data_IF_881460629038
#
_entry.id   IF_881460629038
#
_cell.length_a   1.000
_cell.length_b   1.000
_cell.length_c   1.000
_cell.angle_alpha   90.00
_cell.angle_beta   90.00
_cell.angle_gamma   90.00
#
_symmetry.space_group_name_H-M   'P 1'
#
loop_
_entity.id
_entity.type
_entity.pdbx_description
1 polymer ?
#
# COMPACT_ATOMS: atom_id res chain seq x y z
N UNK A 1 -4.00 24.63 -0.07
CA UNK A 1 -3.39 23.43 -0.96
C UNK A 1 -1.97 23.59 -1.18
N UNK A 2 -1.63 22.70 -1.43
CA UNK A 2 0.24 21.90 -0.97
C UNK A 2 0.79 22.46 -2.47
N UNK A 3 1.73 23.32 -2.53
CA UNK A 3 2.85 23.98 -3.73
C UNK A 3 4.15 23.18 -3.26
N UNK A 4 4.79 22.80 -4.42
CA UNK A 4 6.11 21.84 -3.88
C UNK A 4 6.90 22.52 -4.87
N UNK A 5 8.06 22.65 -5.09
CA UNK A 5 9.18 22.77 -5.63
C UNK A 5 10.04 21.13 -6.09
N UNK A 6 10.07 21.18 -7.02
CA UNK A 6 10.93 19.51 -7.59
C UNK A 6 12.27 19.86 -7.51
N UNK A 7 13.42 19.22 -6.71
CA UNK A 7 14.51 19.18 -6.81
C UNK A 7 15.27 17.77 -7.32
N UNK A 8 16.27 18.01 -7.79
CA UNK A 8 17.15 16.60 -7.83
C UNK A 8 17.56 15.99 -6.76
N UNK A 9 17.01 14.83 -6.32
CA UNK A 9 17.11 13.82 -5.45
C UNK A 9 18.41 13.57 -4.71
N UNK A 10 18.97 13.52 -5.77
CA UNK A 10 20.72 13.07 -5.77
C UNK A 10 21.51 14.20 -4.97
N UNK A 11 21.11 15.38 -5.46
CA UNK A 11 21.71 16.54 -4.56
C UNK A 11 21.32 16.78 -3.12
N UNK A 12 20.20 16.43 -3.09
CA UNK A 12 19.46 16.78 -1.91
C UNK A 12 19.75 15.64 -0.54
N UNK A 13 20.67 14.48 -1.28
CA UNK A 13 21.40 13.55 -0.18
C UNK A 13 22.26 14.21 0.32
N UNK A 14 23.30 15.05 -0.50
CA UNK A 14 24.58 15.74 -0.30
C UNK A 14 24.48 16.92 0.46
N UNK A 15 23.66 17.47 0.15
CA UNK A 15 23.53 19.20 0.73
C UNK A 15 22.12 19.20 2.10
N UNK A 16 21.78 18.43 2.30
CA UNK A 16 21.24 17.93 3.76
C UNK A 16 19.62 19.27 3.65
N UNK A 17 19.27 19.72 2.53
CA UNK A 17 18.22 20.40 2.54
C UNK A 17 17.44 20.70 3.68
N UNK A 18 16.75 21.74 4.69
CA UNK A 18 15.91 21.34 6.47
C UNK A 18 14.91 21.65 5.86
N UNK A 19 14.25 21.14 4.73
CA UNK A 19 13.24 21.82 4.28
C UNK A 19 12.11 20.48 3.26
N UNK A 20 13.00 19.07 3.20
CA UNK A 20 12.51 18.16 2.60
C UNK A 20 11.43 17.80 2.73
N UNK A 21 10.27 17.50 2.14
CA UNK A 21 9.15 17.26 2.33
C UNK A 21 8.95 15.72 2.02
N UNK A 22 9.09 14.90 0.94
CA UNK A 22 9.23 13.57 0.54
C UNK A 22 10.18 13.08 -0.65
N UNK A 23 11.06 12.28 -0.65
CA UNK A 23 11.90 11.52 -1.94
C UNK A 23 10.32 10.97 -2.76
N UNK A 24 10.75 10.94 -3.96
CA UNK A 24 9.61 10.09 -5.11
C UNK A 24 10.93 9.76 -5.61
N UNK A 25 10.90 8.54 -6.87
CA UNK A 25 11.65 7.70 -7.01
C UNK A 25 11.03 6.90 -8.40
N UNK A 26 11.63 7.27 -9.87
CA UNK A 26 10.89 6.29 -11.27
C UNK A 26 12.41 5.36 -11.44
N UNK A 27 11.61 3.97 -11.74
CA UNK A 27 12.32 3.21 -12.05
C UNK A 27 12.65 3.84 -13.51
N UNK A 28 11.72 4.48 -14.67
CA UNK A 28 11.38 4.32 -15.58
C UNK A 28 12.75 5.50 -16.40
N UNK A 29 12.84 6.40 -15.13
CA UNK A 29 13.85 7.61 -15.49
C UNK A 29 15.14 7.73 -15.10
N UNK A 30 15.22 6.26 -13.81
CA UNK A 30 15.76 5.99 -12.85
C UNK A 30 16.52 7.29 -12.59
N UNK A 31 15.96 8.30 -11.73
CA UNK A 31 15.92 9.42 -10.99
C UNK A 31 15.05 9.20 -9.57
N UNK A 32 15.69 9.93 -8.70
CA UNK A 32 15.43 10.17 -7.45
C UNK A 32 15.10 11.74 -7.48
N UNK A 33 13.73 12.45 -6.74
CA UNK A 33 13.37 13.60 -7.01
C UNK A 33 13.08 13.79 -5.69
N UNK A 34 13.46 14.90 -5.17
CA UNK A 34 12.51 15.66 -4.01
C UNK A 34 11.86 16.42 -4.05
N UNK A 35 10.61 16.89 -3.29
CA UNK A 35 9.89 17.47 -2.98
C UNK A 35 9.24 17.78 -1.50
N UNK A 36 9.65 19.89 -1.69
CA UNK A 36 10.08 20.54 -0.63
C UNK A 36 8.81 21.51 -0.89
N UNK A 37 8.53 22.13 0.20
CA UNK A 37 6.95 22.78 0.61
C UNK A 37 7.78 24.53 -0.16
N UNK A 38 6.98 24.74 -1.16
CA UNK A 38 7.37 26.56 -1.48
C UNK A 38 6.06 27.37 -1.87
N UNK A 39 6.19 28.58 -1.79
CA UNK A 39 5.21 29.18 -2.85
C UNK A 39 4.94 28.85 -3.73
N UNK A 40 6.09 28.43 -4.64
CA UNK A 40 6.05 28.20 -6.25
C UNK A 40 6.15 26.77 -6.49
N UNK A 41 6.06 26.21 -7.55
CA UNK A 41 6.13 24.87 -8.11
C UNK A 41 4.13 24.07 -8.54
N UNK A 42 4.49 23.10 -8.24
CA UNK A 42 3.45 21.99 -8.68
C UNK A 42 2.52 22.10 -7.57
N UNK A 43 1.56 22.35 -7.86
CA UNK A 43 -0.06 21.97 -6.90
C UNK A 43 -0.33 20.21 -6.84
N UNK A 44 0.08 19.63 -5.44
CA UNK A 44 -0.42 18.21 -5.44
C UNK A 44 -1.50 18.32 -4.77
N UNK A 45 -2.16 17.23 -4.96
CA UNK A 45 -3.30 16.84 -3.92
C UNK A 45 -3.02 15.19 -3.80
N UNK A 46 -2.73 14.80 -2.96
CA UNK A 46 -2.04 13.38 -2.15
C UNK A 46 -3.49 12.57 -1.98
N UNK A 47 -4.62 13.46 -2.30
CA UNK A 47 -6.42 12.29 -1.55
C UNK A 47 -7.07 12.79 -2.03
N UNK A 48 -8.01 12.57 -1.88
CA UNK A 48 -9.48 13.32 -2.52
C UNK A 48 -9.91 14.31 -1.07
N UNK A 49 -10.30 15.28 -1.84
CA UNK A 49 -11.16 16.03 -0.43
C UNK A 49 -11.95 15.83 0.55
N UNK A 50 -12.80 14.76 -0.12
CA UNK A 50 -13.86 14.25 0.43
C UNK A 50 -13.30 13.38 1.74
N UNK A 51 -11.89 12.99 1.82
CA UNK A 51 -11.65 12.41 2.94
C UNK A 51 -11.00 12.91 3.98
N UNK A 52 -11.05 14.30 3.83
CA UNK A 52 -10.53 15.36 5.08
C UNK A 52 -9.54 15.91 4.61
N UNK A 53 -9.00 17.30 5.41
CA UNK A 53 -8.09 17.21 5.22
C UNK A 53 -6.97 17.07 6.29
N UNK A 54 -7.37 16.89 7.32
CA UNK A 54 -6.29 16.17 8.59
C UNK A 54 -5.86 14.26 7.60
N UNK A 55 -6.95 13.85 6.82
CA UNK A 55 -6.35 12.71 6.16
C UNK A 55 -4.67 13.11 5.06
N UNK A 56 -4.95 14.34 4.72
CA UNK A 56 -4.02 14.51 3.33
C UNK A 56 -2.66 14.91 4.46
N UNK A 57 -3.00 15.40 5.97
CA UNK A 57 -2.08 15.78 6.32
C UNK A 57 -0.76 14.53 6.49
N UNK A 58 -1.58 13.52 7.43
CA UNK A 58 -1.04 12.14 8.26
C UNK A 58 -0.72 11.13 6.77
N UNK A 59 -0.81 11.26 5.52
CA UNK A 59 -0.69 10.79 4.34
C UNK A 59 0.56 12.21 3.80
N UNK A 60 1.28 13.11 4.22
CA UNK A 60 2.22 13.89 3.92
C UNK A 60 3.20 13.39 4.89
N UNK A 61 2.78 12.91 6.31
CA UNK A 61 3.77 12.91 7.57
C UNK A 61 4.45 11.05 7.39
N UNK A 62 3.36 9.94 6.45
CA UNK A 62 4.01 9.10 6.22
C UNK A 62 4.82 9.33 4.86
N UNK A 63 5.20 9.62 4.07
CA UNK A 63 5.52 10.12 2.92
C UNK A 63 7.46 10.72 3.07
N UNK A 64 7.06 11.83 4.64
CA UNK A 64 7.73 12.12 4.98
C UNK A 64 8.98 10.91 5.35
N UNK A 65 8.47 10.19 6.60
CA UNK A 65 8.83 9.32 7.02
C UNK A 65 9.06 8.21 6.61
N UNK A 66 8.54 7.99 5.24
CA UNK A 66 8.72 6.85 4.33
C UNK A 66 10.21 7.18 3.37
N UNK A 67 10.89 8.23 3.11
CA UNK A 67 11.75 9.12 2.69
C UNK A 67 13.20 7.84 2.69
N UNK A 68 13.18 7.37 3.86
CA UNK A 68 14.80 6.58 3.51
C UNK A 68 14.29 5.29 3.08
N UNK A 69 13.61 4.71 3.20
CA UNK A 69 12.71 3.51 2.41
C UNK A 69 12.66 3.97 0.74
N UNK A 70 12.36 4.87 0.49
CA UNK A 70 12.53 5.73 -0.88
C UNK A 70 13.65 5.34 -1.29
N UNK A 71 14.51 6.32 -0.49
CA UNK A 71 16.35 6.36 -1.17
C UNK A 71 16.46 4.87 -1.23
N UNK A 72 16.40 3.78 -0.48
CA UNK A 72 17.09 2.28 -0.25
C UNK A 72 16.83 1.69 -1.55
N UNK A 73 15.32 1.89 -2.07
CA UNK A 73 14.57 1.13 -3.14
C UNK A 73 15.21 1.80 -4.28
N UNK A 74 15.81 3.46 -4.32
CA UNK A 74 16.19 3.84 -5.21
C UNK A 74 17.92 3.42 -5.83
N UNK A 75 18.55 2.59 -4.45
CA UNK A 75 19.81 2.19 -4.82
C UNK A 75 19.97 0.71 -5.28
N UNK A 76 18.51 0.02 -5.26
CA UNK A 76 18.41 -1.40 -5.27
C UNK A 76 18.53 -1.77 -6.73
N UNK A 77 19.15 -2.60 -7.14
CA UNK A 77 18.81 -3.35 -8.61
C UNK A 77 17.75 -4.09 -8.75
N UNK A 78 17.30 -4.76 -8.12
CA UNK A 78 16.17 -5.49 -8.35
C UNK A 78 14.59 -5.06 -7.34
N UNK A 79 14.20 -3.58 -8.21
CA UNK A 79 13.02 -3.22 -7.57
C UNK A 79 11.95 -3.58 -7.34
N UNK A 80 11.07 -4.83 -8.37
CA UNK A 80 10.32 -5.55 -7.60
C UNK A 80 10.70 -6.21 -6.97
N UNK A 81 11.47 -7.02 -6.59
CA UNK A 81 11.97 -7.55 -5.61
C UNK A 81 11.36 -6.72 -4.05
N UNK A 82 12.44 -5.89 -3.85
CA UNK A 82 12.10 -4.86 -2.95
C UNK A 82 10.88 -4.01 -2.70
N UNK A 83 10.01 -4.16 -3.59
CA UNK A 83 8.70 -3.14 -3.42
C UNK A 83 7.90 -4.78 -3.22
N UNK A 84 8.00 -5.95 -3.47
CA UNK A 84 7.04 -6.89 -2.92
C UNK A 84 8.14 -7.30 -1.13
N UNK A 85 8.80 -7.14 -0.88
CA UNK A 85 9.58 -6.91 0.53
C UNK A 85 8.57 -5.76 1.00
N UNK A 86 9.03 -5.03 0.77
CA UNK A 86 8.09 -3.71 1.36
C UNK A 86 6.83 -3.96 1.46
N UNK A 87 5.90 -3.93 1.04
CA UNK A 87 4.05 -4.44 0.55
C UNK A 87 3.78 -6.09 1.67
N UNK A 88 4.83 -7.02 1.59
CA UNK A 88 4.66 -7.95 2.85
C UNK A 88 5.11 -7.71 4.17
N UNK A 89 6.33 -6.60 4.17
CA UNK A 89 6.32 -6.01 5.95
C UNK A 89 5.43 -4.95 6.20
N UNK A 90 5.01 -4.62 5.36
CA UNK A 90 3.50 -3.68 5.25
C UNK A 90 2.54 -4.42 5.87
N UNK A 91 2.08 -5.87 5.47
CA UNK A 91 0.90 -6.27 6.15
C UNK A 91 1.46 -6.99 7.53
N UNK A 92 3.04 -7.31 7.80
CA UNK A 92 3.10 -7.69 8.87
C UNK A 92 3.07 -6.61 9.77
N UNK A 93 3.75 -5.13 9.49
CA UNK A 93 3.33 -4.13 10.76
C UNK A 93 2.12 -3.65 10.68
N UNK A 94 1.10 -3.76 9.61
CA UNK A 94 -0.58 -3.24 9.42
C UNK A 94 -1.34 -4.26 10.13
N UNK A 95 -0.82 -5.28 9.95
CA UNK A 95 -1.98 -6.55 10.83
C UNK A 95 -1.37 -7.26 12.16
N UNK A 96 -0.60 -6.27 12.63
CA UNK A 96 0.37 -6.87 13.69
C UNK A 96 0.74 -8.63 14.14
N UNK A 97 1.56 -9.07 12.85
CA UNK A 97 2.12 -9.93 12.67
C UNK A 97 1.31 -10.92 11.92
N UNK A 98 0.30 -10.72 12.03
CA UNK A 98 -0.80 -11.66 10.94
C UNK A 98 -0.53 -11.35 9.40
N UNK A 99 0.27 -11.76 8.87
CA UNK A 99 0.90 -11.35 7.33
C UNK A 99 -0.11 -12.11 6.33
N UNK A 100 -1.27 -13.17 7.11
CA UNK A 100 -2.13 -14.02 6.23
C UNK A 100 -3.15 -13.32 6.19
N UNK A 101 -3.65 -12.84 7.74
CA UNK A 101 -5.33 -12.02 7.56
C UNK A 101 -4.96 -10.68 6.79
N UNK A 102 -3.82 -9.91 6.84
CA UNK A 102 -3.19 -8.47 5.78
C UNK A 102 -3.70 -8.97 4.61
N UNK A 103 -3.07 -10.38 3.98
CA UNK A 103 -3.20 -10.64 2.43
C UNK A 103 -4.88 -10.37 2.30
N UNK A 104 -5.74 -10.49 3.15
CA UNK A 104 -6.99 -10.56 2.66
C UNK A 104 -7.46 -8.78 1.96
N UNK A 105 -6.74 -8.04 2.42
CA UNK A 105 -6.59 -6.52 1.91
C UNK A 105 -5.75 -6.61 0.53
N UNK A 106 -5.05 -7.15 0.52
CA UNK A 106 -4.41 -7.23 -1.27
C UNK A 106 -5.32 -8.14 -2.34
N UNK A 107 -6.11 -9.59 -1.55
CA UNK A 107 -6.89 -10.13 -2.57
C UNK A 107 -8.00 -9.32 -2.57
N UNK A 108 -8.70 -8.44 -1.90
CA UNK A 108 -9.91 -7.51 -2.19
C UNK A 108 -9.95 -6.65 -3.30
N UNK A 109 -8.14 -5.73 -2.96
CA UNK A 109 -8.07 -4.71 -3.90
C UNK A 109 -7.65 -5.28 -5.34
N UNK A 110 -7.19 -6.80 -5.43
CA UNK A 110 -6.87 -7.36 -6.09
C UNK A 110 -8.39 -7.55 -7.46
N UNK A 111 -9.38 -8.36 -6.33
CA UNK A 111 -10.56 -8.87 -6.79
C UNK A 111 -11.24 -7.50 -7.34
N UNK A 112 -11.07 -6.35 -6.85
CA UNK A 112 -11.81 -5.19 -7.39
C UNK A 112 -11.47 -4.61 -9.08
N UNK A 113 -10.00 -5.28 -8.67
CA UNK A 113 -9.56 -4.66 -10.08
C UNK A 113 -9.91 -5.32 -11.15
N UNK A 114 -9.55 -6.67 -10.91
CA UNK A 114 -10.44 -7.96 -11.84
C UNK A 114 -12.19 -7.53 -12.14
N UNK A 115 -12.79 -7.08 -11.06
CA UNK A 115 -14.31 -7.45 -11.18
C UNK A 115 -14.14 -5.67 -12.49
N UNK A 116 -13.19 -5.00 -12.56
CA UNK A 116 -13.27 -3.52 -13.20
C UNK A 116 -12.99 -3.73 -14.37
N UNK A 117 -12.30 -5.19 -15.05
CA UNK A 117 -11.81 -5.36 -16.18
C UNK A 117 -13.07 -5.14 -17.20
N UNK A 118 -12.95 -4.97 -18.35
CA UNK A 118 -14.06 -5.45 -19.73
C UNK A 118 -14.06 -6.80 -19.55
N UNK A 119 -13.09 -7.41 -19.20
CA UNK A 119 -13.20 -9.36 -19.63
C UNK A 119 -12.28 -9.10 -18.15
N UNK A 120 -12.93 -10.04 -16.88
CA UNK A 120 -12.78 -10.30 -15.61
C UNK A 120 -12.25 -11.61 -15.66
N UNK A 121 -12.39 -12.67 -16.43
CA UNK A 121 -12.31 -13.67 -16.78
C UNK A 121 -10.90 -14.03 -17.45
N UNK A 122 -10.47 -13.09 -18.72
CA UNK A 122 -9.00 -12.98 -19.41
C UNK A 122 -8.55 -12.58 -17.87
N UNK A 123 -8.80 -11.34 -17.18
CA UNK A 123 -7.94 -10.85 -16.41
C UNK A 123 -7.45 -11.28 -15.26
N UNK A 124 -8.14 -12.31 -14.87
CA UNK A 124 -7.91 -13.60 -13.65
C UNK A 124 -6.55 -14.35 -14.25
N UNK A 125 -7.28 -14.90 -15.57
CA UNK A 125 -6.36 -15.85 -16.17
C UNK A 125 -4.79 -15.46 -16.35
N UNK A 126 -4.85 -14.17 -16.85
CA UNK A 126 -3.54 -13.46 -16.79
C UNK A 126 -2.60 -12.96 -15.71
N UNK A 127 -3.31 -12.83 -14.62
CA UNK A 127 -2.37 -12.90 -13.54
C UNK A 127 -2.27 -14.10 -12.83
N UNK A 128 -2.95 -15.17 -12.76
CA UNK A 128 -2.56 -16.48 -12.69
C UNK A 128 -1.52 -16.78 -13.68
N UNK A 129 -1.06 -16.69 -15.07
CA UNK A 129 -0.07 -16.50 -15.70
C UNK A 129 1.20 -16.30 -14.70
N UNK A 130 0.90 -15.17 -14.63
CA UNK A 130 2.21 -14.20 -14.11
C UNK A 130 2.78 -14.39 -12.85
N UNK A 131 1.40 -15.26 -11.64
CA UNK A 131 1.68 -15.65 -10.60
C UNK A 131 2.51 -16.90 -10.78
N UNK A 132 2.28 -18.16 -11.95
CA UNK A 132 2.62 -19.20 -11.93
C UNK A 132 4.25 -19.34 -12.20
N UNK A 133 4.37 -18.15 -13.59
CA UNK A 133 5.65 -18.17 -13.97
C UNK A 133 6.94 -17.81 -12.78
N UNK A 134 6.24 -16.54 -11.72
CA UNK A 134 7.02 -16.16 -10.77
C UNK A 134 6.79 -17.28 -9.35
N UNK A 135 6.17 -17.96 -9.18
CA UNK A 135 6.22 -18.70 -7.65
C UNK A 135 7.12 -18.82 -7.35
N UNK A 136 8.08 -19.29 -7.67
CA UNK A 136 9.12 -19.84 -6.94
C UNK A 136 9.99 -18.78 -5.81
N UNK A 137 9.93 -17.78 -7.11
CA UNK A 137 10.94 -16.92 -6.47
C UNK A 137 9.88 -15.85 -5.23
N UNK A 138 8.40 -15.45 -5.66
CA UNK A 138 7.35 -15.25 -4.60
C UNK A 138 7.69 -15.96 -3.31
N UNK A 139 7.36 -17.33 -3.60
CA UNK A 139 7.51 -18.22 -2.29
C UNK A 139 8.34 -18.43 -1.52
N UNK A 140 9.70 -18.23 -2.08
CA UNK A 140 11.00 -18.09 -1.78
C UNK A 140 11.03 -16.74 -0.63
N UNK A 141 10.59 -15.31 -1.17
CA UNK A 141 10.83 -14.32 -0.44
C UNK A 141 9.81 -13.86 1.12
N UNK A 142 8.79 -14.80 0.71
CA UNK A 142 7.13 -15.31 2.19
C UNK A 142 8.11 -15.69 2.77
N UNK A 143 9.10 -17.08 2.33
CA UNK A 143 9.58 -18.19 3.23
C UNK A 143 10.98 -17.07 4.11
N UNK A 144 12.01 -16.49 3.45
CA UNK A 144 12.74 -15.65 4.34
C UNK A 144 12.29 -14.18 5.09
N UNK A 145 11.58 -14.05 4.24
CA UNK A 145 10.49 -13.09 5.28
C UNK A 145 10.33 -13.36 6.63
N UNK A 146 9.61 -14.60 6.69
CA UNK A 146 8.75 -15.09 7.22
C UNK A 146 9.67 -16.12 8.46
N UNK A 147 11.04 -16.31 8.02
CA UNK A 147 12.48 -16.45 8.73
C UNK A 147 13.67 -15.64 9.01
N UNK A 148 13.03 -14.29 9.56
CA UNK A 148 13.27 -13.03 9.44
C UNK A 148 14.86 -13.21 8.87
N UNK A 149 15.17 -13.88 7.61
CA UNK A 149 16.62 -13.61 6.65
C UNK A 149 16.62 -11.94 5.95
N UNK A 150 15.01 -11.91 5.45
CA UNK A 150 15.02 -10.30 5.00
C UNK A 150 14.04 -10.06 5.25
N UNK A 151 13.88 -8.53 4.98
CA UNK A 151 13.14 -7.14 5.66
C UNK A 151 12.96 -6.88 6.45
N UNK A 152 14.56 -7.04 7.84
CA UNK A 152 14.82 -6.02 9.37
C UNK A 152 14.56 -4.75 8.83
N UNK A 153 14.69 -4.23 7.72
CA UNK A 153 15.09 -2.60 7.42
C UNK A 153 13.98 -1.97 7.56
N UNK A 154 13.19 -2.45 6.36
CA UNK A 154 11.75 -2.14 5.85
C UNK A 154 10.77 -2.72 7.15
N UNK A 155 10.86 -3.31 8.22
CA UNK A 155 10.06 -3.98 8.99
C UNK A 155 9.97 -2.69 9.85
N UNK A 156 11.51 -2.40 10.60
CA UNK A 156 12.03 -1.27 11.55
C UNK A 156 11.44 -0.07 11.13
N UNK A 157 11.89 0.40 9.56
CA UNK A 157 11.62 1.88 9.31
C UNK A 157 10.35 1.65 9.95
N UNK A 158 8.94 0.82 9.13
CA UNK A 158 7.99 0.94 8.59
C UNK A 158 7.26 0.86 10.33
N UNK A 159 7.34 0.33 11.22
CA UNK A 159 6.84 0.26 12.46
C UNK A 159 7.07 0.81 13.45
N UNK A 160 8.33 2.01 13.49
CA UNK A 160 8.16 3.25 14.16
C UNK A 160 7.39 4.15 13.58
N UNK A 161 7.41 4.40 12.20
CA UNK A 161 5.95 5.12 11.53
C UNK A 161 4.60 4.89 12.02
N UNK A 162 4.01 3.64 12.33
CA UNK A 162 3.07 3.37 12.77
C UNK A 162 2.79 3.43 14.12
N UNK A 163 3.95 3.38 15.06
CA UNK A 163 3.56 3.91 16.05
C UNK A 163 3.88 5.41 16.53
N UNK A 164 4.30 6.23 15.74
CA UNK A 164 4.13 7.12 15.69
C UNK A 164 2.93 8.07 14.90
N UNK A 165 2.21 7.48 13.99
CA UNK A 165 0.71 8.01 13.59
C UNK A 165 -0.10 7.31 14.29
N UNK A 166 0.05 6.26 15.32
CA UNK A 166 -1.21 5.14 15.69
C UNK A 166 -2.55 6.15 16.48
N UNK A 167 -1.89 6.91 17.23
CA UNK A 167 -2.88 7.79 17.86
C UNK A 167 -3.50 8.72 17.55
N UNK A 168 -2.57 9.22 16.40
CA UNK A 168 -3.52 10.74 15.70
C UNK A 168 -4.15 9.98 14.74
N UNK A 169 -3.95 8.86 14.19
CA UNK A 169 -4.71 8.18 13.14
C UNK A 169 -6.34 7.87 13.86
N UNK A 170 -6.29 7.03 15.00
CA UNK A 170 -7.12 6.70 15.73
C UNK A 170 -8.39 7.47 16.22
N UNK A 171 -7.44 8.49 17.03
CA UNK A 171 -7.89 10.19 17.29
C UNK A 171 -8.72 10.73 16.39
N UNK A 172 -8.54 10.89 15.41
CA UNK A 172 -8.63 11.70 13.86
C UNK A 172 -10.15 10.69 13.54
N UNK A 173 -10.20 9.42 13.25
CA UNK A 173 -11.56 9.05 13.16
C UNK A 173 -12.48 8.66 13.81
N UNK A 174 -12.48 8.62 15.75
CA UNK A 174 -13.37 8.98 16.28
C UNK A 174 -13.60 10.41 16.08
N UNK A 175 -12.81 11.56 15.85
CA UNK A 175 -13.47 12.75 16.43
C UNK A 175 -13.98 13.15 14.40
N UNK A 176 -14.24 12.19 13.52
CA UNK A 176 -14.72 12.14 12.52
C UNK A 176 -13.71 13.16 11.07
N UNK A 177 -12.48 13.38 11.61
CA UNK A 177 -11.69 14.09 10.57
C UNK A 177 -11.06 13.48 9.25
N UNK A 178 -11.25 12.24 9.20
CA UNK A 178 -11.03 11.24 8.25
C UNK A 178 -12.14 10.38 8.00
N UNK A 179 -12.52 10.56 6.53
CA UNK A 179 -13.99 10.07 6.23
C UNK A 179 -13.49 8.73 5.23
N UNK A 180 -14.58 8.13 5.65
CA UNK A 180 -14.28 6.33 4.49
C UNK A 180 -15.74 6.96 3.92
N UNK A 181 -15.29 7.07 2.12
CA UNK A 181 -16.39 6.42 1.50
C UNK A 181 -17.50 5.35 1.89
N UNK A 182 -18.68 5.45 2.05
CA UNK A 182 -19.40 4.28 2.26
C UNK A 182 -19.52 3.19 1.04
N UNK A 183 -19.66 2.18 1.52
CA UNK A 183 -19.74 1.30 0.86
C UNK A 183 -21.20 0.77 0.01
N UNK A 184 -21.86 1.30 0.51
CA UNK A 184 -23.52 1.35 -0.26
C UNK A 184 -23.67 2.24 -1.29
N UNK A 185 -22.84 3.03 -1.53
CA UNK A 185 -23.09 3.86 -2.38
C UNK A 185 -22.11 3.21 -4.31
N UNK A 186 -21.03 2.27 -3.94
CA UNK A 186 -20.42 1.84 -5.01
C UNK A 186 -20.93 0.64 -5.80
N UNK A 187 -21.90 0.79 -6.80
CA UNK A 187 -22.60 -0.58 -6.84
C UNK A 187 -21.54 -1.70 -7.95
N UNK A 188 -20.05 -1.21 -8.36
CA UNK A 188 -19.39 -2.34 -9.29
C UNK A 188 -19.09 -3.33 -8.09
N UNK A 189 -18.78 -3.37 -7.08
CA UNK A 189 -18.17 -4.41 -6.05
C UNK A 189 -19.09 -5.27 -5.94
N UNK A 190 -20.36 -4.84 -6.10
CA UNK A 190 -21.52 -6.32 -5.97
C UNK A 190 -21.32 -7.31 -7.29
N UNK A 191 -20.61 -6.88 -8.02
CA UNK A 191 -20.07 -8.03 -9.17
C UNK A 191 -18.79 -9.24 -8.37
N UNK A 192 -18.42 -8.63 -7.77
CA UNK A 192 -17.22 -9.51 -6.75
C UNK A 192 -17.66 -10.67 -6.25
N UNK A 193 -18.06 -11.75 -6.77
CA UNK A 193 -17.97 -12.76 -5.33
C UNK A 193 -17.30 -12.95 -4.05
N UNK A 194 -16.09 -12.00 -4.00
CA UNK A 194 -15.05 -12.21 -2.88
C UNK A 194 -15.90 -10.85 -2.08
N UNK A 195 -16.30 -9.39 -2.92
CA UNK A 195 -16.52 -8.88 -1.73
C UNK A 195 -17.97 -9.21 -1.03
N UNK A 196 -18.93 -9.11 -2.16
CA UNK A 196 -20.12 -9.60 -2.13
C UNK A 196 -20.25 -10.29 -0.41
N UNK A 197 -19.59 -11.56 -0.57
CA UNK A 197 -19.26 -12.66 0.62
C UNK A 197 -18.44 -11.95 1.73
N UNK A 198 -17.36 -11.32 1.98
CA UNK A 198 -17.33 -10.58 2.56
C UNK A 198 -17.69 -9.41 3.21
N UNK A 199 -18.71 -9.22 2.82
CA UNK A 199 -19.37 -7.82 3.11
C UNK A 199 -20.23 -8.21 4.06
N UNK A 200 -21.31 -9.76 3.48
CA UNK A 200 -22.03 -10.30 4.37
C UNK A 200 -21.65 -10.69 5.47
N UNK A 201 -20.64 -11.35 5.52
CA UNK A 201 -19.65 -11.82 7.35
C UNK A 201 -19.43 -10.91 7.87
N UNK A 202 -19.25 -9.97 7.36
CA UNK A 202 -17.96 -8.64 8.19
C UNK A 202 -18.95 -7.60 8.06
N UNK A 203 -20.17 -7.09 7.91
CA UNK A 203 -20.73 -6.15 8.25
C UNK A 203 -20.13 -5.32 9.19
N UNK A 204 -20.60 -6.00 10.27
CA UNK A 204 -19.86 -5.13 11.59
C UNK A 204 -18.44 -4.69 12.19
N UNK A 205 -17.13 -5.21 11.04
CA UNK A 205 -15.88 -4.60 10.89
C UNK A 205 -16.16 -3.34 10.68
N UNK A 206 -17.11 -2.87 9.29
CA UNK A 206 -16.92 -1.66 8.92
C UNK A 206 -17.04 -0.44 9.95
N UNK A 207 -17.69 -0.92 11.06
CA UNK A 207 -17.54 0.44 12.11
C UNK A 207 -16.58 -0.15 12.90
N UNK A 208 -15.94 -1.07 13.09
CA UNK A 208 -14.94 -1.24 13.81
C UNK A 208 -13.83 0.07 13.49
N UNK A 209 -13.12 0.59 14.99
CA UNK A 209 -12.03 1.55 14.91
C UNK A 209 -10.74 1.22 14.19
N UNK A 210 -10.18 -0.17 14.36
CA UNK A 210 -9.17 -0.79 14.20
C UNK A 210 -8.98 -1.47 12.58
N UNK A 211 -10.26 -1.94 12.76
CA UNK A 211 -10.90 -1.84 11.13
C UNK A 211 -10.39 -0.19 10.12
N UNK A 212 -10.91 0.35 10.52
CA UNK A 212 -11.13 1.92 10.12
C UNK A 212 -9.70 2.22 10.07
N UNK A 213 -8.92 1.87 11.01
CA UNK A 213 -6.61 2.30 11.05
C UNK A 213 -6.22 1.82 10.36
N UNK A 214 -7.06 0.05 10.30
CA UNK A 214 -5.80 -0.81 9.19
C UNK A 214 -6.50 -0.24 7.32
N UNK A 215 -7.20 0.11 7.63
CA UNK A 215 -7.93 0.56 6.11
C UNK A 215 -7.17 1.92 5.84
N UNK A 216 -7.12 2.98 6.78
CA UNK A 216 -6.55 3.89 6.54
C UNK A 216 -5.12 4.15 6.47
N UNK A 217 -4.81 3.57 6.97
CA UNK A 217 -2.96 2.75 6.44
C UNK A 217 -2.67 2.52 5.27
N UNK A 218 -3.32 1.17 5.17
CA UNK A 218 -3.55 0.54 3.23
C UNK A 218 -3.89 1.88 2.41
N UNK A 219 -4.55 3.18 2.85
CA UNK A 219 -4.68 4.31 1.81
C UNK A 219 -3.20 4.40 1.92
N UNK A 220 -2.75 5.42 3.01
CA UNK A 220 -1.38 5.85 3.28
C UNK A 220 -0.27 5.28 2.26
N UNK A 221 -0.47 3.89 2.81
CA UNK A 221 0.98 2.95 1.87
C UNK A 221 0.21 3.29 0.13
N UNK A 222 -0.56 2.88 -0.13
CA UNK A 222 -0.95 2.61 -1.47
C UNK A 222 -0.49 3.84 -2.28
N UNK A 223 -0.85 5.11 -1.56
CA UNK A 223 -0.50 6.33 -2.06
C UNK A 223 1.36 6.64 -1.90
N UNK A 224 1.36 5.92 -1.15
CA UNK A 224 2.65 5.73 -1.19
C UNK A 224 3.62 5.28 -2.28
N UNK A 225 3.28 4.36 -2.69
CA UNK A 225 3.45 3.37 -3.71
C UNK A 225 3.09 4.41 -4.82
N UNK A 226 2.40 4.94 -5.38
CA UNK A 226 1.88 5.72 -6.22
C UNK A 226 2.69 6.67 -6.46
N UNK A 227 2.69 7.95 -5.73
CA UNK A 227 3.22 9.06 -5.37
C UNK A 227 4.91 9.13 -5.25
N UNK A 228 5.64 8.07 -5.03
CA UNK A 228 6.72 8.47 -3.77
C UNK A 228 7.38 7.08 -4.96
N UNK A 229 7.11 6.17 -5.66
CA UNK A 229 7.88 5.17 -6.53
C UNK A 229 6.90 4.70 -7.75
N UNK A 230 5.71 5.53 -7.72
CA UNK A 230 5.77 5.62 -9.31
C UNK A 230 4.87 4.20 -9.53
N UNK A 231 4.45 3.40 -8.87
CA UNK A 231 3.73 2.36 -9.17
C UNK A 231 2.36 2.94 -9.11
N UNK A 232 1.55 2.60 -10.72
CA UNK A 232 0.34 2.69 -10.92
C UNK A 232 -0.63 1.75 -10.36
N UNK A 233 -2.01 2.05 -10.51
CA UNK A 233 -2.97 0.99 -10.21
C UNK A 233 -2.88 -0.33 -10.35
N UNK A 234 -2.96 -0.08 -12.10
CA UNK A 234 -2.37 -1.60 -12.81
C UNK A 234 -1.60 -1.96 -12.16
N UNK A 235 -0.27 -1.88 -12.17
CA UNK A 235 0.86 -2.48 -11.52
C UNK A 235 0.73 -2.88 -9.66
N UNK A 236 0.11 -1.74 -9.18
CA UNK A 236 -0.10 -2.41 -7.87
C UNK A 236 -1.34 -3.40 -7.33
N UNK A 237 -1.61 -3.26 -8.36
CA UNK A 237 -3.41 -4.89 -8.30
C UNK A 237 -2.45 -6.02 -8.65
N UNK A 238 -1.68 -6.10 -9.32
CA UNK A 238 -0.95 -6.91 -10.44
C UNK A 238 -0.10 -7.81 -9.13
N UNK A 239 0.93 -6.95 -8.58
CA UNK A 239 1.38 -6.96 -7.23
C UNK A 239 0.52 -7.24 -5.95
N UNK A 240 -0.35 -7.12 -5.61
CA UNK A 240 -1.20 -7.32 -4.77
C UNK A 240 -1.74 -9.08 -4.91
N UNK A 241 -1.93 -9.30 -6.28
CA UNK A 241 -2.57 -10.43 -6.84
C UNK A 241 -1.28 -11.43 -6.23
N UNK A 242 -0.21 -10.93 -6.79
CA UNK A 242 1.38 -12.25 -6.99
C UNK A 242 1.11 -12.69 -5.29
N UNK A 243 1.06 -11.03 -4.43
CA UNK A 243 1.91 -11.52 -2.93
C UNK A 243 0.40 -12.53 -2.44
N UNK A 244 -0.43 -11.94 -2.76
CA UNK A 244 -1.87 -12.87 -1.53
C UNK A 244 -1.64 -14.39 -2.65
N UNK A 245 -1.48 -14.34 -3.39
CA UNK A 245 -2.09 -15.89 -4.31
C UNK A 245 -0.43 -16.33 -3.32
N UNK A 246 1.09 -15.94 -3.30
CA UNK A 246 1.83 -16.39 -2.57
C UNK A 246 1.83 -16.71 -1.14
N UNK A 247 1.09 -16.21 -0.67
CA UNK A 247 0.92 -16.31 0.69
C UNK A 247 -0.59 -17.09 0.77
N UNK A 248 -1.09 -17.53 -0.25
CA UNK A 248 -2.24 -18.71 0.21
C UNK A 248 -1.82 -20.38 -0.05
N UNK A 249 -0.64 -20.31 -1.06
CA UNK A 249 0.20 -21.71 -1.18
C UNK A 249 1.23 -21.64 -0.54
N UNK A 250 1.41 -20.75 0.45
CA UNK A 250 3.00 -21.02 1.19
C UNK A 250 1.78 -21.27 2.86
N UNK A 251 0.86 -20.71 3.27
CA UNK A 251 -0.15 -21.29 4.06
C UNK A 251 -0.36 -22.41 3.89
N UNK A 252 -1.22 -22.85 2.68
CA UNK A 252 -2.20 -24.21 1.95
C UNK A 252 -3.71 -23.63 2.57
N UNK A 253 -3.67 -22.36 2.19
CA UNK A 253 -5.28 -21.62 2.69
C UNK A 253 -5.40 -20.83 1.57
N UNK A 254 -7.07 -20.78 1.33
CA UNK A 254 -7.01 -19.84 0.31
C UNK A 254 -8.05 -18.64 0.94
N UNK A 255 -8.07 -17.41 0.62
CA UNK A 255 -8.71 -16.42 0.90
C UNK A 255 -10.46 -16.81 0.48
N UNK A 256 -10.55 -17.13 -0.35
CA UNK A 256 -11.81 -17.52 -0.70
C UNK A 256 -12.98 -18.38 0.04
N UNK A 257 -11.65 -19.41 0.53
CA UNK A 257 -12.39 -20.50 1.81
C UNK A 257 -12.56 -19.75 2.69
N UNK A 258 -12.31 -18.88 3.81
CA UNK A 258 -11.98 -18.19 4.65
C UNK A 258 -13.25 -17.09 4.97
N UNK A 259 -14.33 -16.78 3.69
CA UNK A 259 -15.08 -15.88 3.37
C UNK A 259 -16.27 -17.11 3.41
N UNK A 260 -15.87 -18.69 3.13
CA UNK A 260 -16.88 -19.35 2.65
C UNK A 260 -17.34 -20.34 3.55
N UNK A 261 -16.54 -19.94 4.64
CA UNK A 261 -17.21 -20.41 6.75
C UNK A 261 -17.72 -19.44 7.49
#
# INVERSE_FOLDING_TARGET
>A
MKVYKIINGTNAKRNKFNSVSFYTYSRESNNLWCYVKSKQGTEIKLIDKKMGNVAEEIIEQFFISMGKQTIKISECSNFYNQIILLMISFLDINYNGEIFRGGQSFCSHANGFITFSSDPKMAKQRLEQYYLKNKDILINIVNLYCKGKIGKFEKNNMKNIFVSLDEEVKSSIRDNKIYFINYSQNNLLKKSNFHVRFYEKHKSLFSNEQFKKERFMTICFYQYLYFCLKINYKTRSELDYLIYRALEDFYNKKYLNIVNR
#
